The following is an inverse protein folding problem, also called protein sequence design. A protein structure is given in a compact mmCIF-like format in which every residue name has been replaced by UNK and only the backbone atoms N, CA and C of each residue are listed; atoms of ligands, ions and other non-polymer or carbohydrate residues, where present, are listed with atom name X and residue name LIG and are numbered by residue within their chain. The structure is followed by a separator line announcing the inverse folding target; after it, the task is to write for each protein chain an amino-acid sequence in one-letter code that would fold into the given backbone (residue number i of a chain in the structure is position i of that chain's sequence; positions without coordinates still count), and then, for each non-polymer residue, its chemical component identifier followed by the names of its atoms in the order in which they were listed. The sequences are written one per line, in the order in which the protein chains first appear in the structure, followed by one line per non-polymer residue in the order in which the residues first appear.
data_IF_827910872863
#
_entry.id   IF_827910872863
#
_cell.length_a   1.000
_cell.length_b   1.000
_cell.length_c   1.000
_cell.angle_alpha   90.00
_cell.angle_beta   90.00
_cell.angle_gamma   90.00
#
_symmetry.space_group_name_H-M   'P 1'
#
loop_
_entity.id
_entity.type
_entity.pdbx_description
1 polymer ?
#
# COMPACT_ATOMS: atom_id res chain seq x y z
N UNK A 1 -7.35 17.65 -4.25
CA UNK A 1 -7.24 16.25 -4.13
C UNK A 1 -5.84 15.70 -3.36
N UNK A 2 -4.93 16.31 -3.53
CA UNK A 2 -3.23 15.40 -2.82
C UNK A 2 -3.76 15.18 -1.38
N UNK A 3 -4.13 15.07 -0.67
CA UNK A 3 -4.52 15.53 1.18
C UNK A 3 -5.13 14.33 1.18
N UNK A 4 -6.12 14.71 0.23
CA UNK A 4 -7.25 13.15 0.09
C UNK A 4 -6.85 11.41 -0.24
N UNK A 5 -5.93 11.83 -1.46
CA UNK A 5 -5.17 10.62 -2.11
C UNK A 5 -4.29 10.25 -0.70
N UNK A 6 -3.74 11.01 -0.70
CA UNK A 6 -2.23 10.61 0.60
C UNK A 6 -3.51 9.90 1.85
N UNK A 7 -4.15 10.06 2.24
CA UNK A 7 -5.03 9.63 3.47
C UNK A 7 -5.47 8.27 3.09
N UNK A 8 -5.96 8.20 1.45
CA UNK A 8 -6.48 7.16 1.28
C UNK A 8 -5.56 6.00 1.02
N UNK A 9 -4.35 6.30 0.77
CA UNK A 9 -3.29 5.90 0.36
C UNK A 9 -2.61 5.32 2.12
N UNK A 10 -2.85 6.02 3.19
CA UNK A 10 -2.13 6.03 5.17
C UNK A 10 -3.40 4.68 5.08
N UNK A 11 -4.43 4.75 5.04
CA UNK A 11 -5.74 4.30 5.75
C UNK A 11 -5.88 2.78 4.87
N UNK A 12 -5.49 2.99 3.47
CA UNK A 12 -5.24 0.95 2.49
C UNK A 12 -3.95 0.38 3.19
N UNK A 13 -2.80 1.13 3.60
CA UNK A 13 -1.75 0.84 4.03
C UNK A 13 -1.55 -0.18 6.00
N UNK A 14 -2.72 0.39 6.36
CA UNK A 14 -3.04 0.18 7.74
C UNK A 14 -3.92 -0.95 7.25
N UNK A 15 -4.67 -1.04 6.62
CA UNK A 15 -5.57 -1.96 6.53
C UNK A 15 -4.78 -3.22 5.90
N UNK A 16 -4.10 -3.23 5.08
CA UNK A 16 -3.00 -3.75 3.98
C UNK A 16 -1.78 -4.35 5.75
N UNK A 17 -1.56 -3.72 6.24
CA UNK A 17 -0.59 -4.91 7.49
C UNK A 17 -1.99 -5.64 8.39
N UNK A 18 -3.34 -5.23 9.01
CA UNK A 18 -4.05 -5.97 9.14
C UNK A 18 -3.83 -7.11 8.29
N UNK A 19 -4.70 -7.05 7.08
CA UNK A 19 -4.43 -8.24 6.04
C UNK A 19 -3.28 -9.22 5.98
N UNK A 20 -2.03 -8.41 5.97
CA UNK A 20 -0.89 -9.26 6.22
C UNK A 20 -0.89 -10.08 7.42
N UNK A 21 -1.11 -8.98 8.49
CA UNK A 21 -0.89 -10.35 9.85
C UNK A 21 -1.84 -11.45 9.55
N UNK A 22 -3.02 -11.09 9.02
CA UNK A 22 -4.01 -12.27 9.15
C UNK A 22 -3.86 -13.42 8.20
N UNK A 23 -2.83 -13.09 7.09
CA UNK A 23 -2.18 -13.91 6.40
C UNK A 23 -0.95 -14.40 6.90
N UNK A 24 -0.07 -13.79 7.98
CA UNK A 24 0.63 -14.48 8.67
C UNK A 24 0.07 -15.60 9.47
N UNK A 25 -0.89 -15.39 10.32
CA UNK A 25 -1.42 -16.08 11.30
C UNK A 25 -2.09 -17.57 10.66
N UNK A 26 -2.47 -17.29 9.40
CA UNK A 26 -3.14 -18.14 8.37
C UNK A 26 -1.65 -19.50 7.96
N UNK A 27 -1.19 -18.71 7.03
CA UNK A 27 0.24 -19.35 7.34
C UNK A 27 1.14 -19.91 8.36
N UNK A 28 0.93 -18.90 9.48
CA UNK A 28 1.89 -19.69 10.93
C UNK A 28 0.88 -21.21 11.19
N UNK A 29 -0.49 -21.04 11.65
CA UNK A 29 -1.43 -22.36 11.76
C UNK A 29 -1.18 -23.29 10.85
N UNK A 30 -1.13 -23.04 9.21
CA UNK A 30 -0.88 -24.07 8.49
C UNK A 30 0.52 -24.73 8.17
N UNK A 31 1.15 -24.21 8.23
CA UNK A 31 2.82 -24.54 9.24
C UNK A 31 2.55 -25.25 9.72
N UNK A 32 2.12 -25.38 11.06
CA UNK A 32 1.52 -25.90 12.43
C UNK A 32 1.38 -27.12 12.54
N UNK A 33 0.27 -27.45 11.27
CA UNK A 33 -0.44 -28.34 10.89
C UNK A 33 -0.03 -29.11 9.39
N UNK A 34 1.48 -28.84 8.82
CA UNK A 34 2.34 -29.30 8.08
C UNK A 34 1.48 -29.32 6.28
N UNK A 35 0.78 -28.19 6.55
CA UNK A 35 0.19 -28.01 5.12
C UNK A 35 1.01 -27.64 4.38
N UNK A 36 0.31 -28.25 2.65
CA UNK A 36 0.86 -27.91 1.62
C UNK A 36 1.04 -26.38 1.44
N UNK A 37 2.28 -25.86 1.21
CA UNK A 37 2.01 -24.36 0.47
C UNK A 37 2.31 -23.25 1.81
N UNK A 38 2.18 -23.81 3.32
CA UNK A 38 2.27 -22.60 4.14
C UNK A 38 3.64 -21.83 4.22
N UNK A 39 4.60 -22.27 3.52
CA UNK A 39 5.60 -21.59 3.49
C UNK A 39 5.59 -20.47 1.99
N UNK A 40 4.71 -20.83 0.89
CA UNK A 40 4.38 -19.53 0.20
C UNK A 40 3.24 -18.48 0.88
N UNK A 41 2.52 -18.99 1.79
CA UNK A 41 1.32 -17.95 2.30
C UNK A 41 2.07 -17.48 3.65
N UNK A 42 3.36 -17.98 4.15
CA UNK A 42 3.98 -16.72 5.57
C UNK A 42 4.95 -16.13 4.38
N UNK A 43 5.27 -16.48 3.32
CA UNK A 43 6.31 -15.45 2.03
C UNK A 43 4.97 -14.13 1.72
N UNK A 44 4.11 -14.35 1.19
CA UNK A 44 3.04 -13.86 0.73
C UNK A 44 2.48 -12.60 2.02
N UNK A 45 2.58 -13.27 3.50
CA UNK A 45 2.61 -12.33 4.30
C UNK A 45 3.33 -11.31 4.64
N UNK A 46 4.96 -11.66 5.00
CA UNK A 46 6.23 -10.76 5.20
C UNK A 46 5.74 -10.15 3.81
N UNK A 47 5.81 -10.06 2.40
CA UNK A 47 5.62 -9.44 1.40
C UNK A 47 4.59 -8.11 1.45
N UNK A 48 3.43 -8.58 1.62
CA UNK A 48 1.98 -7.43 1.96
C UNK A 48 2.58 -7.05 3.27
N UNK A 49 2.87 -7.25 4.36
CA UNK A 49 3.80 -6.42 5.54
C UNK A 49 4.44 -5.53 4.92
N UNK A 50 5.27 -5.32 4.87
CA UNK A 50 6.40 -4.27 3.98
C UNK A 50 5.84 -3.50 3.21
N UNK A 51 5.40 -4.04 1.84
CA UNK A 51 4.37 -3.04 1.32
C UNK A 51 3.44 -2.20 1.54
N UNK A 52 3.34 -2.87 2.46
CA UNK A 52 1.74 -2.06 3.37
C UNK A 52 2.44 -0.81 4.14
N UNK A 53 3.77 -1.05 4.84
CA UNK A 53 4.36 0.06 5.94
C UNK A 53 4.82 1.07 4.68
N UNK A 54 5.33 0.52 3.81
CA UNK A 54 5.90 1.35 2.56
C UNK A 54 4.82 2.32 1.92
N UNK A 55 3.59 1.82 1.91
CA UNK A 55 2.49 2.54 1.19
C UNK A 55 1.56 3.32 2.11
N UNK A 56 1.97 3.40 3.94
CA UNK A 56 1.51 3.70 5.03
C UNK A 56 2.46 5.06 4.73
N UNK A 57 4.17 5.10 4.78
CA UNK A 57 4.98 6.00 4.67
C UNK A 57 4.73 7.09 3.47
N UNK A 58 4.44 6.51 2.36
CA UNK A 58 4.30 7.43 1.17
C UNK A 58 2.93 7.81 1.00
N UNK A 59 2.22 7.50 1.63
CA UNK A 59 0.15 7.90 1.64
C UNK A 59 0.87 8.94 2.76
N UNK A 60 1.68 9.22 3.73
CA UNK A 60 1.67 9.79 5.01
C UNK A 60 2.54 11.67 4.23
N UNK A 61 3.74 11.12 3.04
CA UNK A 61 4.87 11.83 2.59
C UNK A 61 3.79 12.21 1.27
N UNK A 62 3.15 11.88 0.92
CA UNK A 62 2.41 12.60 -0.30
C UNK A 62 0.75 13.41 0.13
N UNK A 63 0.45 13.72 1.63
CA UNK A 63 0.07 14.33 1.93
C UNK A 63 0.60 16.27 1.88
N UNK A 64 1.84 16.11 2.40
CA UNK A 64 2.68 17.11 2.02
C UNK A 64 3.67 17.84 0.96
N UNK A 65 3.88 16.94 0.02
CA UNK A 65 4.39 16.55 -0.90
C UNK A 65 4.38 18.05 -1.87
N UNK A 66 5.02 18.55 -2.40
CA UNK A 66 5.22 19.60 -3.52
C UNK A 66 5.22 19.18 -4.74
N UNK A 67 6.36 17.36 -4.65
CA UNK A 67 6.08 17.00 -5.97
C UNK A 67 5.45 15.86 -6.47
N UNK A 68 5.28 15.07 -8.03
CA UNK A 68 4.16 14.06 -7.65
C UNK A 68 5.02 12.95 -7.32
N UNK A 69 6.44 12.59 -7.21
CA UNK A 69 7.24 11.86 -6.95
C UNK A 69 6.55 10.45 -5.70
N UNK A 70 6.37 11.13 -4.17
CA UNK A 70 5.96 10.60 -3.39
C UNK A 70 4.14 9.48 -3.63
N UNK A 71 3.35 10.20 -5.04
CA UNK A 71 1.96 9.54 -5.23
C UNK A 71 2.64 8.89 -6.25
N UNK A 72 3.62 8.70 -7.20
CA UNK A 72 4.21 7.64 -8.12
C UNK A 72 4.94 6.59 -7.78
N UNK A 73 5.78 6.84 -6.59
CA UNK A 73 5.92 5.86 -5.69
C UNK A 73 5.30 4.78 -4.86
N UNK A 74 4.19 5.59 -4.44
CA UNK A 74 2.92 4.91 -3.75
C UNK A 74 2.20 4.10 -4.73
N UNK A 75 2.46 4.52 -5.90
CA UNK A 75 1.43 3.35 -6.62
C UNK A 75 2.40 2.16 -7.27
N UNK A 76 3.67 2.61 -7.09
CA UNK A 76 4.81 1.53 -7.70
C UNK A 76 4.53 0.58 -6.38
N UNK A 77 4.61 1.18 -5.30
CA UNK A 77 4.84 0.08 -3.79
C UNK A 77 3.50 -0.23 -3.93
N UNK A 78 2.04 0.25 -4.52
CA UNK A 78 0.97 -1.05 -4.65
C UNK A 78 0.71 -2.06 -5.19
N UNK A 79 1.62 -1.75 -6.53
CA UNK A 79 1.77 -2.69 -7.20
C UNK A 79 2.66 -4.14 -7.03
N UNK A 80 4.06 -3.42 -6.55
CA UNK A 80 4.56 -4.56 -5.64
C UNK A 80 3.85 -4.95 -4.93
N UNK A 81 3.08 -4.61 -4.00
CA UNK A 81 2.58 -4.99 -3.02
C UNK A 81 0.83 -6.04 -2.85
N UNK A 82 0.32 -5.88 -4.33
CA UNK A 82 -0.77 -6.66 -5.10
C UNK A 82 -0.15 -7.75 -5.40
N UNK A 83 1.26 -8.10 -5.44
CA UNK A 83 1.74 -8.82 -6.41
C UNK A 83 2.36 -10.44 -5.48
N UNK A 84 3.71 -9.34 -4.04
CA UNK A 84 3.84 -10.09 -3.25
C UNK A 84 3.07 -10.03 -2.02
N UNK A 85 2.04 -9.57 -1.76
CA UNK A 85 1.47 -9.65 -0.42
C UNK A 85 0.21 -10.68 -0.84
N UNK A 86 -0.17 -11.28 -1.32
CA UNK A 86 -0.97 -12.10 -1.86
C UNK A 86 -2.66 -11.55 -1.74
N UNK A 87 -3.94 -11.76 -2.06
CA UNK A 87 -5.06 -11.75 -2.35
C UNK A 87 -5.76 -10.45 -1.00
N UNK A 88 -5.74 -10.75 0.00
CA UNK A 88 -5.88 -9.88 0.95
C UNK A 88 -5.67 -8.76 1.12
N UNK A 89 -4.28 -9.09 0.87
CA UNK A 89 -2.99 -7.62 1.25
C UNK A 89 -3.77 -6.54 -0.91
N UNK A 90 -3.77 -7.42 -1.19
CA UNK A 90 -4.00 -7.09 -3.12
C UNK A 90 -5.17 -6.33 -3.16
N UNK A 91 -6.34 -6.25 -2.08
CA UNK A 91 -7.85 -5.52 -1.96
C UNK A 91 -7.28 -4.13 -2.01
N UNK A 92 -6.61 -4.20 -0.70
CA UNK A 92 -6.18 -2.53 0.30
C UNK A 92 -5.18 -2.26 -0.98
N UNK A 93 -4.02 -2.90 -1.95
CA UNK A 93 -3.59 -2.18 -2.80
C UNK A 93 -3.99 -1.33 -3.91
N UNK A 94 -5.21 -2.21 -4.40
CA UNK A 94 -6.02 -1.17 -5.06
C UNK A 94 -6.16 0.18 -4.76
N UNK A 95 -6.70 -0.09 -3.18
CA UNK A 95 -7.24 1.01 -3.25
C UNK A 95 -5.83 2.23 -2.98
N UNK A 96 -4.71 2.19 -2.42
CA UNK A 96 -3.22 2.48 -2.00
C UNK A 96 -3.23 2.93 -3.61
N UNK A 97 -3.34 2.27 -4.75
CA UNK A 97 -3.21 2.87 -6.07
C UNK A 97 -3.54 3.72 -6.19
N UNK A 98 -5.32 4.00 -6.05
CA UNK A 98 -6.31 5.04 -6.56
C UNK A 98 -5.80 5.61 -5.46
N UNK A 99 -5.33 5.86 -4.17
CA UNK A 99 -4.62 6.93 -3.07
C UNK A 99 -3.18 7.94 -4.22
N UNK A 100 -2.76 7.11 -4.58
CA UNK A 100 -1.34 7.48 -5.31
C UNK A 100 -2.29 8.01 -6.48
N UNK A 101 -2.65 7.67 -7.17
CA UNK A 101 -3.15 8.30 -8.96
C UNK A 101 -3.76 9.66 -8.11
N UNK A 102 -4.47 9.98 -6.85
CA UNK A 102 -5.33 11.22 -6.50
C UNK A 102 -4.30 11.98 -6.24
N UNK A 103 -3.34 11.45 -5.36
CA UNK A 103 -2.21 11.77 -4.78
C UNK A 103 -1.33 13.00 -5.57
N UNK A 104 -1.02 12.23 -6.98
CA UNK A 104 0.03 12.71 -7.70
C UNK A 104 -1.05 13.67 -9.18
N UNK A 105 -2.50 13.65 -9.09
CA UNK A 105 -2.96 14.52 -9.99
C UNK A 105 -3.48 15.66 -8.91
N UNK A 106 -3.68 15.54 -7.71
CA UNK A 106 -3.67 16.94 -7.09
C UNK A 106 -2.60 17.50 -6.84
N UNK A 107 -1.38 17.41 -6.71
CA UNK A 107 0.00 18.11 -6.87
C UNK A 107 -0.38 19.03 -8.07
N UNK A 108 -0.18 18.12 -9.31
CA UNK A 108 -0.10 19.44 -10.48
C UNK A 108 -1.07 20.50 -10.62
N UNK A 109 -2.43 20.86 -9.73
CA UNK A 109 -2.88 21.61 -9.47
C UNK A 109 -2.50 22.61 -8.19
N UNK A 110 -1.77 22.26 -7.19
CA UNK A 110 -0.94 23.03 -6.57
C UNK A 110 0.37 23.78 -7.17
N UNK A 111 1.26 22.98 -7.83
CA UNK A 111 2.00 24.29 -8.87
C UNK A 111 1.94 24.78 -9.68
N UNK A 112 0.38 25.12 -10.06
CA UNK A 112 -0.23 25.83 -11.15
C UNK A 112 -0.59 27.34 -10.39
N UNK A 113 -1.09 27.10 -9.17
CA UNK A 113 -1.31 27.90 -8.07
C UNK A 113 -0.27 28.55 -7.55
N UNK A 114 0.49 27.86 -6.82
CA UNK A 114 1.75 28.89 -6.76
C UNK A 114 2.93 29.13 -7.47
N UNK A 115 2.24 29.58 -8.95
CA UNK A 115 3.65 30.25 -10.16
C UNK A 115 2.36 31.41 -10.67
N UNK A 116 1.05 31.79 -10.10
CA UNK A 116 0.09 32.47 -10.32
C UNK A 116 0.31 33.90 -9.07
#
# INVERSE_FOLDING_TARGET
MQKAGGIIGLIAGIFGVIAAGITLLFGGVAKAVEADGANTVVGLGWGGLLFSFIAIILGAVAMGAKSKVPGALLMLSALGGAILGGTLVAIFMVLAFAGGLLATIGTKKQVAIASA
#
